data_IF_583284366547
#
_entry.id   IF_583284366547
#
_cell.length_a   1.000
_cell.length_b   1.000
_cell.length_c   1.000
_cell.angle_alpha   90.00
_cell.angle_beta   90.00
_cell.angle_gamma   90.00
#
_symmetry.space_group_name_H-M   'P 1'
#
loop_
_entity.id
_entity.type
_entity.pdbx_description
1 polymer ?
#
# COMPACT_ATOMS: atom_id res chain seq x y z
N UNK A 1 -11.64 -16.63 -13.18
CA UNK A 1 -10.98 -16.99 -12.71
C UNK A 1 -9.53 -16.28 -13.49
N UNK A 2 -9.04 -15.64 -12.22
CA UNK A 2 -8.03 -14.44 -12.36
C UNK A 2 -6.61 -15.54 -12.86
N UNK A 3 -6.17 -15.61 -13.61
CA UNK A 3 -4.69 -15.58 -13.84
C UNK A 3 -3.70 -15.05 -13.11
N UNK A 4 -3.27 -15.94 -12.42
CA UNK A 4 -2.12 -16.10 -12.15
C UNK A 4 -1.28 -14.89 -12.52
N UNK A 5 -0.21 -13.68 -11.78
CA UNK A 5 0.48 -13.06 -12.66
C UNK A 5 1.80 -13.86 -12.72
N UNK A 6 2.19 -13.46 -13.84
CA UNK A 6 3.55 -14.04 -14.12
C UNK A 6 4.69 -13.54 -13.53
N UNK A 7 5.88 -14.30 -12.71
CA UNK A 7 6.65 -13.36 -11.98
C UNK A 7 7.85 -13.33 -13.25
N UNK A 8 8.79 -12.34 -12.71
CA UNK A 8 9.78 -12.44 -14.02
C UNK A 8 11.02 -13.25 -13.46
N UNK A 9 11.82 -13.48 -13.79
CA UNK A 9 13.18 -14.36 -13.83
C UNK A 9 14.29 -13.27 -13.20
N UNK A 10 14.73 -13.80 -12.32
CA UNK A 10 15.85 -12.44 -11.58
C UNK A 10 15.79 -12.46 -10.23
N UNK A 11 17.08 -11.64 -9.94
CA UNK A 11 16.69 -11.05 -8.60
C UNK A 11 16.11 -10.00 -8.19
N UNK A 12 14.32 -10.16 -7.66
CA UNK A 12 13.56 -8.99 -7.81
C UNK A 12 13.20 -9.01 -6.23
N UNK A 13 13.19 -7.68 -5.88
CA UNK A 13 11.90 -7.50 -4.58
C UNK A 13 10.69 -7.81 -4.50
N UNK A 14 9.89 -7.86 -3.90
CA UNK A 14 8.29 -8.07 -4.15
C UNK A 14 7.63 -7.94 -2.85
N UNK A 15 6.79 -7.15 -3.15
CA UNK A 15 5.73 -6.58 -2.17
C UNK A 15 4.15 -6.54 -2.63
N UNK A 16 3.98 -6.40 -1.54
CA UNK A 16 2.05 -6.65 -1.84
C UNK A 16 1.75 -5.09 -1.01
N UNK A 17 0.05 -4.79 -1.62
CA UNK A 17 -0.80 -4.09 -1.01
C UNK A 17 -1.95 -4.53 -0.47
N UNK A 18 -1.63 -4.32 0.88
CA UNK A 18 -2.92 -4.43 1.50
C UNK A 18 -4.16 -3.53 2.37
N UNK A 19 -5.69 -3.43 2.73
CA UNK A 19 -6.29 -3.02 3.34
C UNK A 19 -7.20 -3.81 4.55
N UNK A 20 -7.95 -3.18 4.84
CA UNK A 20 -9.12 -3.77 6.02
C UNK A 20 -9.99 -5.32 4.79
N UNK A 21 -10.02 -4.68 3.45
CA UNK A 21 -10.24 -5.62 2.81
C UNK A 21 -10.10 -7.20 2.97
N UNK A 22 -8.73 -7.53 3.49
CA UNK A 22 -8.03 -8.42 3.65
C UNK A 22 -7.85 -9.00 5.11
N UNK A 23 -8.76 -9.77 5.70
CA UNK A 23 -8.78 -9.91 7.13
C UNK A 23 -8.04 -10.70 8.04
N UNK A 24 -7.32 -11.42 7.13
CA UNK A 24 -6.45 -12.38 7.25
C UNK A 24 -4.62 -12.03 7.03
N UNK A 25 -3.70 -11.75 7.63
CA UNK A 25 -2.41 -11.94 7.16
C UNK A 25 -1.56 -12.61 8.52
N UNK A 26 -1.23 -13.38 7.61
CA UNK A 26 -0.19 -14.83 8.10
C UNK A 26 1.27 -14.16 8.26
N UNK A 27 1.43 -13.18 9.16
CA UNK A 27 2.99 -12.63 8.88
C UNK A 27 4.23 -13.92 8.66
N UNK A 28 3.75 -14.77 9.58
CA UNK A 28 4.90 -15.68 9.57
C UNK A 28 4.98 -16.31 8.45
N UNK A 29 4.25 -16.52 8.01
CA UNK A 29 4.10 -17.54 6.54
C UNK A 29 3.65 -16.61 5.45
N UNK A 30 3.77 -15.21 5.32
CA UNK A 30 3.87 -14.36 3.92
C UNK A 30 4.24 -14.76 3.22
N UNK A 31 4.09 -15.08 1.99
CA UNK A 31 4.86 -15.40 0.71
C UNK A 31 4.28 -15.37 -0.30
N UNK A 32 4.67 -15.25 -1.73
CA UNK A 32 4.28 -15.59 -3.01
C UNK A 32 4.56 -16.94 -3.45
N UNK A 33 3.55 -17.58 -3.48
CA UNK A 33 3.79 -18.89 -3.82
C UNK A 33 3.32 -19.02 -5.92
N UNK A 34 4.13 -19.99 -6.26
CA UNK A 34 4.46 -19.40 -7.51
C UNK A 34 4.31 -21.63 -8.05
N UNK A 35 3.52 -21.63 -9.43
CA UNK A 35 3.91 -22.92 -9.95
C UNK A 35 4.76 -23.08 -10.74
N UNK A 36 4.67 -24.43 -11.31
CA UNK A 36 5.08 -24.78 -12.62
C UNK A 36 6.35 -23.68 -13.57
N UNK A 37 4.63 -23.55 -14.31
CA UNK A 37 4.68 -22.14 -14.95
C UNK A 37 5.14 -20.61 -15.25
N UNK A 38 6.02 -20.83 -13.51
CA UNK A 38 6.37 -18.88 -13.29
C UNK A 38 5.11 -17.91 -12.61
N UNK A 39 3.78 -18.95 -12.86
CA UNK A 39 2.69 -17.88 -12.62
C UNK A 39 2.48 -18.00 -10.96
N UNK A 40 1.91 -16.79 -10.24
CA UNK A 40 1.33 -16.83 -8.95
C UNK A 40 0.50 -18.00 -8.68
N UNK A 41 0.13 -18.33 -7.59
CA UNK A 41 -1.03 -19.31 -7.41
C UNK A 41 -1.51 -19.39 -5.47
N UNK A 42 -2.53 -19.77 -5.34
CA UNK A 42 -3.02 -19.55 -4.30
C UNK A 42 -2.97 -20.66 -3.16
N UNK A 43 -3.22 -21.67 -4.24
CA UNK A 43 -2.58 -23.06 -3.42
C UNK A 43 -1.31 -23.72 -2.97
N UNK A 44 -0.93 -23.82 -1.55
CA UNK A 44 0.42 -24.27 -1.62
C UNK A 44 0.98 -25.61 -1.67
N UNK A 45 -0.32 -26.55 -2.63
CA UNK A 45 -0.15 -27.64 -3.17
C UNK A 45 0.00 -27.71 -4.68
N UNK A 46 -0.10 -26.43 -5.27
CA UNK A 46 0.06 -25.81 -6.50
C UNK A 46 1.42 -25.56 -6.66
N UNK A 47 2.31 -25.38 -5.39
CA UNK A 47 3.12 -24.30 -6.02
C UNK A 47 4.77 -25.35 -5.60
N UNK A 48 5.42 -24.64 -6.75
CA UNK A 48 6.69 -25.50 -7.02
C UNK A 48 7.81 -25.38 -5.98
N UNK A 49 7.65 -23.39 -5.89
CA UNK A 49 8.72 -22.59 -5.56
C UNK A 49 7.67 -21.39 -4.59
N UNK A 50 8.61 -20.70 -3.57
CA UNK A 50 8.22 -19.48 -2.99
C UNK A 50 8.80 -18.32 -2.77
N UNK A 51 8.50 -17.21 -3.57
CA UNK A 51 9.09 -15.94 -2.86
C UNK A 51 9.06 -15.08 -1.35
N UNK A 52 9.83 -14.37 -0.55
CA UNK A 52 9.76 -13.74 0.58
C UNK A 52 8.93 -12.45 -0.30
N UNK A 53 8.08 -12.07 0.77
CA UNK A 53 7.84 -10.53 0.84
C UNK A 53 8.91 -9.89 1.32
N UNK A 54 9.50 -8.81 0.26
CA UNK A 54 10.01 -7.96 0.93
C UNK A 54 9.62 -6.50 1.72
N UNK A 55 8.87 -6.16 1.39
CA UNK A 55 7.62 -4.78 1.63
C UNK A 55 6.32 -5.03 1.22
N UNK A 56 5.57 -4.28 1.97
CA UNK A 56 3.86 -4.34 2.24
C UNK A 56 3.55 -2.47 2.43
N UNK A 57 2.93 -2.47 1.17
CA UNK A 57 1.61 -1.04 1.60
C UNK A 57 0.88 -1.27 2.14
N UNK A 58 0.48 -0.50 2.75
CA UNK A 58 -0.60 -0.79 3.76
C UNK A 58 -2.03 0.51 3.99
N UNK A 59 -2.96 0.46 3.05
CA UNK A 59 -4.27 1.18 3.07
C UNK A 59 -4.22 2.04 5.01
N UNK A 60 -4.04 3.38 4.81
CA UNK A 60 -4.14 3.86 5.68
C UNK A 60 -5.32 4.31 6.35
N UNK A 61 -5.63 5.43 5.36
CA UNK A 61 -6.81 6.61 5.15
C UNK A 61 -7.52 6.55 3.73
N UNK A 62 -8.82 7.32 3.80
CA UNK A 62 -9.17 7.08 2.32
C UNK A 62 -10.19 8.52 2.75
N UNK A 63 -10.16 9.52 2.00
CA UNK A 63 -10.78 10.64 1.78
C UNK A 63 -10.37 11.51 3.08
N UNK A 64 -11.63 12.29 3.16
CA UNK A 64 -11.30 13.28 4.45
C UNK A 64 -11.05 12.81 5.87
N UNK A 65 -11.82 11.72 6.18
CA UNK A 65 -12.09 11.14 7.11
C UNK A 65 -12.20 9.53 7.79
N UNK A 66 -11.71 8.59 6.35
CA UNK A 66 -12.06 7.59 6.70
C UNK A 66 -10.28 6.82 7.41
N UNK A 67 -10.64 6.06 8.59
CA UNK A 67 -9.27 5.70 8.57
C UNK A 67 -9.33 3.63 8.94
N UNK A 68 -8.66 3.09 7.64
CA UNK A 68 -8.59 1.93 8.08
C UNK A 68 -8.17 1.20 9.42
N UNK A 69 -9.26 0.69 9.96
CA UNK A 69 -8.86 0.20 11.77
C UNK A 69 -8.20 -0.88 11.33
N UNK A 70 -7.48 -1.51 10.65
CA UNK A 70 -6.60 -2.28 10.76
C UNK A 70 -4.90 -1.89 10.76
N UNK A 71 -5.00 -0.31 10.02
CA UNK A 71 -3.66 0.14 9.51
C UNK A 71 -3.03 -0.19 11.06
N UNK A 72 -3.39 0.68 12.26
CA UNK A 72 -2.12 0.18 13.39
C UNK A 72 -1.42 -0.88 13.63
N UNK A 73 -2.92 -1.57 13.68
CA UNK A 73 -1.79 -3.19 14.03
C UNK A 73 -0.81 -4.09 13.14
N UNK A 74 -1.69 -4.36 12.35
CA UNK A 74 -0.27 -4.52 10.68
C UNK A 74 0.62 -3.27 10.48
N UNK A 75 0.71 -1.96 10.60
CA UNK A 75 1.70 -1.12 10.14
C UNK A 75 2.83 -1.64 11.56
N UNK A 76 2.46 -2.25 12.78
CA UNK A 76 3.63 -2.96 13.72
C UNK A 76 4.45 -4.43 14.23
N UNK A 77 3.37 -4.96 12.89
CA UNK A 77 3.82 -6.37 13.03
C UNK A 77 4.43 -6.63 11.89
N UNK A 78 4.11 -5.59 10.64
CA UNK A 78 5.41 -5.57 9.57
C UNK A 78 6.75 -5.32 9.62
N UNK A 79 6.59 -4.35 11.01
CA UNK A 79 8.13 -3.79 11.61
C UNK A 79 8.66 -5.03 12.34
N UNK A 80 8.15 -5.81 13.49
CA UNK A 80 8.34 -6.90 14.20
C UNK A 80 8.87 -8.63 13.43
N UNK A 81 7.88 -8.39 12.15
CA UNK A 81 8.50 -9.90 11.41
C UNK A 81 9.70 -9.31 10.05
N UNK A 82 10.30 -8.07 10.39
CA UNK A 82 11.36 -7.58 9.36
C UNK A 82 11.10 -7.00 7.92
N UNK A 83 9.74 -7.13 7.71
CA UNK A 83 8.89 -6.25 6.41
C UNK A 83 8.71 -5.20 6.20
N UNK A 84 9.53 -4.87 5.33
CA UNK A 84 9.68 -2.87 4.95
C UNK A 84 8.31 -2.62 4.73
N UNK A 85 7.91 -1.40 5.57
CA UNK A 85 6.36 -1.23 5.18
C UNK A 85 6.53 0.05 4.59
N UNK A 86 5.11 0.48 3.87
CA UNK A 86 4.80 1.51 3.02
C UNK A 86 3.39 1.96 3.62
N UNK A 87 3.01 3.03 3.46
CA UNK A 87 1.76 3.35 3.65
C UNK A 87 0.74 3.92 2.30
N UNK A 88 -0.89 3.78 2.07
CA UNK A 88 -1.17 4.38 1.19
C UNK A 88 -2.32 5.44 1.31
N UNK A 89 -2.33 6.19 0.31
CA UNK A 89 -3.96 6.94 1.05
C UNK A 89 -5.31 6.81 0.03
N UNK A 90 -5.99 6.36 0.07
CA UNK A 90 -7.25 6.16 -1.35
C UNK A 90 -7.55 7.85 -1.58
N UNK A 91 -7.01 8.14 -2.76
CA UNK A 91 -7.45 9.38 -2.76
C UNK A 91 -9.08 9.56 -3.72
N UNK A 92 -9.79 10.92 -2.85
CA UNK A 92 -11.09 11.25 -3.16
C UNK A 92 -10.84 12.60 -4.12
N UNK A 93 -10.81 12.32 -5.55
CA UNK A 93 -10.29 13.73 -6.10
C UNK A 93 -11.60 15.10 -5.87
N UNK A 94 -12.51 14.61 -5.73
CA UNK A 94 -14.19 14.95 -5.40
C UNK A 94 -14.17 15.46 -3.84
N UNK A 95 -12.77 15.75 -3.06
CA UNK A 95 -12.46 16.34 -1.96
C UNK A 95 -11.68 17.26 -1.37
N UNK A 96 -11.45 17.41 -0.54
CA UNK A 96 -10.18 18.61 -0.36
C UNK A 96 -8.70 18.06 -0.10
N UNK A 97 -7.64 18.27 -0.88
CA UNK A 97 -6.39 17.78 -0.57
C UNK A 97 -6.05 18.41 0.63
N UNK A 98 -5.94 19.53 1.00
CA UNK A 98 -5.78 19.33 2.91
C UNK A 98 -6.64 18.68 3.73
N UNK A 99 -7.40 18.34 3.41
CA UNK A 99 -8.07 17.67 4.74
C UNK A 99 -7.86 16.35 4.09
N UNK A 100 -7.68 15.68 3.16
CA UNK A 100 -6.93 14.13 3.13
C UNK A 100 -5.86 13.86 3.40
N UNK A 101 -5.04 14.83 2.70
CA UNK A 101 -3.31 15.30 3.33
C UNK A 101 -3.41 14.96 5.09
N UNK A 102 -3.99 15.83 6.09
CA UNK A 102 -4.39 15.90 7.25
C UNK A 102 -4.65 14.93 7.77
N UNK A 103 -5.52 14.16 7.40
CA UNK A 103 -6.30 12.39 7.64
C UNK A 103 -5.19 11.91 7.64
N UNK A 104 -4.49 11.76 6.75
CA UNK A 104 -3.48 10.86 6.27
C UNK A 104 -2.32 10.68 7.30
N UNK A 105 -1.35 12.31 7.32
CA UNK A 105 -0.72 12.74 8.30
C UNK A 105 -1.04 12.29 9.57
N UNK A 106 -2.08 12.69 10.20
CA UNK A 106 -2.82 12.46 11.71
C UNK A 106 -2.88 10.67 12.25
N UNK A 107 -3.08 9.87 11.14
CA UNK A 107 -3.09 8.86 10.79
C UNK A 107 -1.99 7.77 11.19
N UNK A 108 -0.93 8.35 10.23
CA UNK A 108 0.01 7.35 10.56
C UNK A 108 1.47 8.13 11.82
N UNK A 109 1.59 9.39 11.50
CA UNK A 109 2.35 9.84 12.54
C UNK A 109 3.90 9.96 12.21
N UNK A 110 5.03 9.47 13.09
CA UNK A 110 6.35 9.58 12.67
C UNK A 110 6.76 8.46 11.41
N UNK A 111 7.40 8.23 10.53
CA UNK A 111 7.70 7.85 9.49
C UNK A 111 9.10 7.47 10.36
N UNK A 112 10.00 6.23 10.32
CA UNK A 112 10.91 5.83 10.17
C UNK A 112 11.54 5.82 9.02
N UNK A 113 13.54 5.68 9.40
CA UNK A 113 14.96 5.84 8.50
C UNK A 113 14.28 4.73 7.74
N UNK A 114 13.65 3.28 8.00
CA UNK A 114 13.43 2.51 6.90
C UNK A 114 12.03 2.13 6.51
N UNK A 115 10.92 2.88 6.58
CA UNK A 115 9.51 3.32 6.47
C UNK A 115 9.78 3.71 4.37
N UNK A 116 9.01 3.40 3.99
CA UNK A 116 8.63 3.66 2.68
C UNK A 116 8.20 5.12 2.59
N UNK A 117 8.56 5.77 1.45
CA UNK A 117 7.68 6.84 1.37
C UNK A 117 5.80 6.78 1.02
N UNK A 118 5.20 7.76 1.84
CA UNK A 118 4.27 7.89 1.39
C UNK A 118 3.39 7.51 -0.08
N UNK A 119 2.60 6.89 -0.23
CA UNK A 119 1.92 6.35 -1.07
C UNK A 119 0.51 7.06 -1.63
N UNK A 120 0.21 8.02 -2.53
CA UNK A 120 -0.98 8.25 -3.24
C UNK A 120 -1.82 7.00 -4.07
N UNK A 121 -2.93 6.99 -3.50
CA UNK A 121 -3.54 5.55 -4.56
C UNK A 121 -4.66 6.55 -5.18
N UNK A 122 -4.70 6.29 -6.79
CA UNK A 122 -5.66 7.26 -7.78
C UNK A 122 -6.09 6.33 -7.89
N UNK A 123 -7.58 6.00 -8.05
CA UNK A 123 -8.46 5.21 -8.92
C UNK A 123 -9.88 5.41 -9.13
N UNK A 124 -10.11 6.85 -8.53
CA UNK A 124 -10.98 7.28 -9.03
C UNK A 124 -11.53 8.59 -9.40
N UNK A 125 -12.42 8.74 -10.01
CA UNK A 125 -12.23 10.05 -10.35
C UNK A 125 -13.17 11.21 -10.20
N UNK A 126 -14.08 10.58 -9.14
CA UNK A 126 -15.02 11.14 -8.61
C UNK A 126 -15.65 12.25 -8.87
N UNK A 127 -16.30 12.76 -10.88
CA UNK A 127 -17.04 13.52 -11.38
C UNK A 127 -16.28 14.49 -11.35
N UNK A 128 -14.71 14.46 -10.99
CA UNK A 128 -13.90 15.75 -11.03
C UNK A 128 -13.35 15.88 -12.71
N UNK A 129 -13.13 16.70 -13.36
CA UNK A 129 -12.36 16.50 -14.21
C UNK A 129 -10.88 16.71 -14.29
N UNK A 130 -9.59 16.26 -15.15
CA UNK A 130 -8.93 15.66 -15.50
C UNK A 130 -8.16 16.82 -14.76
N UNK A 131 -7.73 17.87 -14.56
CA UNK A 131 -7.40 19.23 -14.17
C UNK A 131 -7.45 19.54 -12.48
N UNK A 132 -8.60 19.53 -12.27
CA UNK A 132 -9.27 19.03 -10.49
C UNK A 132 -8.66 18.57 -10.01
N UNK A 133 -8.53 16.57 -10.44
CA UNK A 133 -7.54 15.91 -9.87
C UNK A 133 -6.15 16.01 -9.88
N UNK A 134 -5.30 16.34 -11.33
CA UNK A 134 -4.07 16.60 -11.54
C UNK A 134 -3.58 17.50 -10.09
N UNK A 135 -4.69 18.74 -10.16
CA UNK A 135 -4.26 19.79 -9.41
C UNK A 135 -4.40 19.48 -7.43
N UNK A 136 -5.37 18.85 -7.37
CA UNK A 136 -5.41 18.15 -6.21
C UNK A 136 -4.75 17.42 -5.63
N UNK A 137 -4.15 16.31 -6.16
CA UNK A 137 -3.36 15.19 -6.50
C UNK A 137 -1.76 16.08 -5.79
N UNK A 138 -1.15 16.88 -6.91
CA UNK A 138 -0.05 17.94 -6.50
C UNK A 138 -0.09 18.36 -5.16
N UNK A 139 -1.32 19.47 -4.22
CA UNK A 139 -1.37 19.58 -3.28
C UNK A 139 -1.31 18.55 -2.39
N UNK A 140 -2.01 17.81 -2.59
CA UNK A 140 -1.88 16.64 -1.44
C UNK A 140 -0.04 16.03 -1.30
N UNK A 141 0.40 15.87 -2.69
CA UNK A 141 1.68 15.32 -2.60
C UNK A 141 2.74 16.50 -1.62
N UNK A 142 2.44 17.47 -2.34
CA UNK A 142 3.03 18.58 -1.95
C UNK A 142 2.98 18.80 -0.31
N UNK A 143 2.13 18.96 0.23
CA UNK A 143 1.73 18.54 1.78
C UNK A 143 2.47 17.80 2.63
N UNK A 144 1.99 16.52 2.02
CA UNK A 144 2.83 15.14 2.60
C UNK A 144 4.31 14.93 2.72
N UNK A 145 4.51 15.64 1.06
CA UNK A 145 6.67 15.65 1.02
C UNK A 145 6.86 16.93 2.01
N UNK A 146 6.59 17.70 2.05
CA UNK A 146 6.79 18.95 3.09
C UNK A 146 6.81 18.64 4.55
N UNK A 147 5.70 17.53 4.82
CA UNK A 147 5.69 17.02 6.09
C UNK A 147 6.60 15.89 6.75
N UNK A 148 7.11 14.92 5.40
CA UNK A 148 7.79 13.93 5.80
C UNK A 148 9.20 14.23 5.82
N UNK A 149 9.65 15.50 4.59
CA UNK A 149 10.84 15.61 4.12
C UNK A 149 11.20 14.35 3.09
N UNK A 150 10.41 14.09 2.75
CA UNK A 150 10.63 12.45 1.37
C UNK A 150 9.90 13.16 0.24
N UNK A 151 10.37 12.47 -0.57
CA UNK A 151 9.97 12.17 -2.53
C UNK A 151 9.35 11.22 -2.53
#
# INVERSE_FOLDING_TARGET
MTTGAMLPNGNWSYGIDISHHQPLVRWKKLRILIDEDGKTVWSQKKAVRTESIDYVFMKATEGESFKDWRFKGRWGKAKKYGITRGAYHFFRPGKSAESQAQNFINSIGVLENTDLPPVLDIEKMDDCSVETLNKRALDWLRIVEKHYGTK
#
